data_IF_036036592095
#
_entry.id   IF_036036592095
#
_cell.length_a   1.000
_cell.length_b   1.000
_cell.length_c   1.000
_cell.angle_alpha   90.00
_cell.angle_beta   90.00
_cell.angle_gamma   90.00
#
_symmetry.space_group_name_H-M   'P 1'
#
loop_
_entity.id
_entity.type
_entity.pdbx_description
1 polymer ?
#
# COMPACT_ATOMS: atom_id res chain seq x y z
N UNK A 1 56.13 -42.75 -1.27
CA UNK A 1 56.57 -41.60 -1.71
C UNK A 1 55.05 -40.78 -1.73
N UNK A 2 54.94 -39.44 -1.17
CA UNK A 2 53.58 -38.67 -1.62
C UNK A 2 52.45 -38.58 -2.63
N UNK A 3 51.79 -38.14 -1.98
CA UNK A 3 50.48 -37.18 -3.12
C UNK A 3 49.19 -37.90 -3.23
N UNK A 4 47.84 -37.24 -2.99
CA UNK A 4 47.82 -35.73 -2.52
C UNK A 4 46.78 -35.38 -1.83
N UNK A 5 46.77 -34.15 -0.91
CA UNK A 5 45.40 -34.20 -0.22
C UNK A 5 44.83 -32.83 -1.07
N UNK A 6 43.46 -33.92 -1.56
CA UNK A 6 42.61 -32.36 -2.39
C UNK A 6 41.33 -31.81 -1.00
N UNK A 7 41.95 -30.98 -0.52
CA UNK A 7 40.68 -30.64 0.35
C UNK A 7 39.80 -29.64 -0.32
N UNK A 8 38.65 -30.28 0.01
CA UNK A 8 37.14 -29.21 0.14
C UNK A 8 37.40 -27.72 -0.81
N UNK A 9 36.47 -28.27 -1.55
CA UNK A 9 35.89 -26.51 -1.41
C UNK A 9 34.53 -26.87 -3.03
N UNK A 10 33.41 -26.85 -2.35
CA UNK A 10 31.77 -27.15 -2.97
C UNK A 10 31.75 -25.77 -3.00
N UNK A 11 32.00 -25.06 -4.45
CA UNK A 11 31.21 -23.36 -4.30
C UNK A 11 29.84 -23.85 -4.60
N UNK A 12 28.95 -23.74 -3.10
CA UNK A 12 27.82 -23.91 -3.38
C UNK A 12 27.32 -22.52 -3.66
N UNK A 13 26.98 -21.91 -4.60
CA UNK A 13 26.16 -20.51 -4.88
C UNK A 13 24.95 -20.69 -4.23
N UNK A 14 24.68 -20.27 -3.37
CA UNK A 14 22.96 -20.48 -2.19
C UNK A 14 23.70 -18.93 -2.76
N UNK A 15 22.35 -18.45 -3.74
CA UNK A 15 21.50 -17.07 -4.03
C UNK A 15 20.64 -17.11 -3.23
N UNK A 16 21.22 -16.14 -1.82
CA UNK A 16 20.23 -15.48 -0.79
C UNK A 16 19.32 -14.47 -1.53
N UNK A 17 18.04 -14.97 -2.16
CA UNK A 17 17.32 -13.87 -2.23
C UNK A 17 16.53 -13.62 -1.41
N UNK A 18 17.41 -12.28 -0.79
CA UNK A 18 16.47 -11.58 0.39
C UNK A 18 15.50 -11.05 -0.52
N UNK A 19 14.22 -11.88 0.01
CA UNK A 19 13.27 -11.20 -0.07
C UNK A 19 12.58 -9.87 0.48
N UNK A 20 12.88 -8.42 -0.31
CA UNK A 20 12.91 -7.39 0.02
C UNK A 20 11.58 -7.48 -0.06
N UNK A 21 10.69 -7.52 1.01
CA UNK A 21 9.23 -6.93 1.38
C UNK A 21 9.84 -5.57 1.58
N UNK A 22 9.41 -4.95 0.97
CA UNK A 22 9.44 -3.21 0.47
C UNK A 22 7.70 -3.24 1.62
N UNK A 23 8.28 -3.26 2.96
CA UNK A 23 7.48 -3.17 3.67
C UNK A 23 5.74 -2.11 3.51
N UNK A 24 4.95 -2.18 2.40
CA UNK A 24 3.89 -1.96 1.63
C UNK A 24 3.58 -0.84 3.12
N UNK A 25 3.83 0.55 2.89
CA UNK A 25 3.14 1.04 4.38
C UNK A 25 1.75 0.96 4.40
N UNK A 26 0.96 0.20 5.56
CA UNK A 26 -0.34 0.30 5.69
C UNK A 26 -1.39 1.03 5.57
N UNK A 27 -2.02 1.28 4.70
CA UNK A 27 -3.13 2.05 4.15
C UNK A 27 -4.43 2.22 5.60
N UNK A 28 -4.91 3.57 5.30
CA UNK A 28 -6.35 2.88 6.16
C UNK A 28 -7.41 4.52 5.72
N UNK A 29 -8.92 4.16 5.43
CA UNK A 29 -9.58 4.64 5.03
C UNK A 29 -10.19 5.58 6.18
N UNK A 30 -10.23 7.01 6.72
CA UNK A 30 -10.45 7.89 7.54
C UNK A 30 -11.84 8.64 6.75
N UNK A 31 -12.52 8.27 8.16
CA UNK A 31 -14.30 9.01 8.31
C UNK A 31 -13.82 10.81 8.35
N UNK A 32 -14.71 11.23 8.22
CA UNK A 32 -14.51 12.90 8.13
C UNK A 32 -14.83 12.88 9.83
N UNK A 33 -15.19 11.94 10.67
CA UNK A 33 -15.34 11.77 12.20
C UNK A 33 -14.32 11.24 12.80
N UNK A 34 -12.54 11.16 12.00
CA UNK A 34 -11.74 10.50 12.53
C UNK A 34 -11.56 9.03 12.43
N UNK A 35 -13.04 8.31 12.59
CA UNK A 35 -12.58 7.16 12.53
C UNK A 35 -11.57 6.57 11.26
N UNK A 36 -11.16 5.37 11.58
CA UNK A 36 -10.36 5.06 10.53
C UNK A 36 -11.11 3.59 10.36
N UNK A 37 -11.08 2.94 8.56
CA UNK A 37 -11.45 1.70 8.05
C UNK A 37 -10.64 0.90 7.44
N UNK A 38 -10.51 -0.80 7.44
CA UNK A 38 -9.53 -0.63 6.64
C UNK A 38 -9.90 -0.59 5.13
N UNK A 39 -9.05 -0.44 4.07
CA UNK A 39 -8.73 0.08 3.08
C UNK A 39 -9.99 -1.47 1.84
N UNK A 40 -9.74 -2.71 2.38
CA UNK A 40 -10.53 -3.45 1.71
C UNK A 40 -11.94 -3.05 1.76
N UNK A 41 -12.44 -2.33 2.84
CA UNK A 41 -14.51 -2.11 3.14
C UNK A 41 -14.80 -1.57 2.06
N UNK A 42 -13.82 -0.94 1.00
CA UNK A 42 -14.09 -0.02 -0.14
C UNK A 42 -14.81 -1.38 -1.02
N UNK A 43 -14.45 -2.49 -0.77
CA UNK A 43 -14.76 -3.66 -2.06
C UNK A 43 -16.77 -3.91 -1.71
N UNK A 44 -17.29 -3.58 -0.61
CA UNK A 44 -18.62 -3.28 -0.26
C UNK A 44 -19.27 -2.73 -1.30
N UNK A 45 -18.31 -1.15 -1.44
CA UNK A 45 -19.09 -0.15 -2.21
C UNK A 45 -19.17 -0.53 -3.89
N UNK A 46 -17.79 -1.26 -4.22
CA UNK A 46 -17.58 -1.34 -5.25
C UNK A 46 -16.90 -2.58 -5.67
N UNK A 47 -18.04 -3.72 -5.88
CA UNK A 47 -17.11 -4.76 -5.72
C UNK A 47 -16.39 -5.67 -6.56
N UNK A 48 -16.25 -4.90 -8.07
CA UNK A 48 -15.24 -5.14 -8.61
C UNK A 48 -13.30 -4.39 -8.52
N UNK A 49 -13.24 -3.91 -7.50
CA UNK A 49 -12.16 -3.59 -6.97
C UNK A 49 -10.76 -3.81 -7.15
N UNK A 50 -11.07 -5.60 -7.81
CA UNK A 50 -10.11 -6.53 -7.12
C UNK A 50 -9.09 -6.04 -6.49
N UNK A 51 -7.92 -6.42 -6.09
CA UNK A 51 -7.19 -6.45 -4.60
C UNK A 51 -6.53 -4.03 -4.36
N UNK A 52 -6.87 -3.81 -4.23
CA UNK A 52 -6.97 -2.23 -3.79
C UNK A 52 -6.13 -2.69 -2.25
N UNK A 53 -4.82 -1.94 -1.88
CA UNK A 53 -4.01 -1.91 -0.40
C UNK A 53 -3.75 -0.63 -0.58
N UNK A 54 -4.30 0.50 -1.42
CA UNK A 54 -3.04 2.10 -1.27
C UNK A 54 -4.34 3.03 -2.33
N UNK A 55 -3.44 4.41 -1.97
CA UNK A 55 -4.36 5.27 -2.91
C UNK A 55 -4.07 5.38 -4.23
N UNK A 56 -2.94 4.59 -4.55
CA UNK A 56 -1.90 4.69 -6.11
C UNK A 56 -3.01 3.65 -6.56
N UNK A 57 -2.92 2.52 -6.43
CA UNK A 57 -3.47 1.35 -6.69
C UNK A 57 -4.75 1.60 -6.98
N UNK A 58 -6.26 2.35 -5.89
CA UNK A 58 -7.10 2.51 -6.09
C UNK A 58 -7.24 3.85 -6.86
N UNK A 59 -6.42 5.02 -7.50
CA UNK A 59 -6.41 6.27 -8.02
C UNK A 59 -6.40 5.11 -9.91
N UNK A 60 -5.50 4.31 -9.87
CA UNK A 60 -5.21 3.70 -11.04
C UNK A 60 -6.13 2.79 -11.78
N UNK A 61 -7.03 2.49 -10.78
CA UNK A 61 -8.41 1.56 -11.31
C UNK A 61 -8.91 2.29 -11.64
N UNK A 62 -9.72 3.63 -10.67
CA UNK A 62 -10.51 4.20 -11.53
C UNK A 62 -10.39 5.20 -12.53
N UNK A 63 -8.84 5.35 -13.01
CA UNK A 63 -8.77 5.57 -14.30
C UNK A 63 -9.06 4.40 -15.56
N UNK A 64 -8.38 3.66 -14.83
CA UNK A 64 -8.49 2.37 -16.21
C UNK A 64 -10.04 2.09 -16.51
N UNK A 65 -11.05 2.38 -15.30
CA UNK A 65 -12.45 2.08 -15.56
C UNK A 65 -13.15 3.39 -16.57
N UNK A 66 -12.38 4.54 -16.90
CA UNK A 66 -12.83 5.13 -17.66
C UNK A 66 -12.91 6.62 -16.88
N UNK A 67 -12.72 6.76 -15.36
CA UNK A 67 -13.63 8.05 -14.42
C UNK A 67 -12.28 9.09 -14.22
N UNK A 68 -12.38 10.30 -13.73
CA UNK A 68 -11.50 11.05 -13.91
C UNK A 68 -11.11 11.23 -12.36
N UNK A 69 -10.21 10.83 -12.04
CA UNK A 69 -9.52 10.93 -10.22
C UNK A 69 -8.68 12.30 -10.42
N UNK A 70 -8.68 12.55 -9.00
CA UNK A 70 -8.05 13.67 -8.37
C UNK A 70 -7.20 13.13 -7.18
N UNK A 71 -5.91 13.36 -7.15
CA UNK A 71 -5.13 12.82 -6.06
C UNK A 71 -4.19 13.82 -5.68
N UNK A 72 -4.78 13.88 -4.07
CA UNK A 72 -3.75 15.40 -3.50
C UNK A 72 -3.11 14.62 -2.73
N UNK A 73 -1.93 15.20 -2.12
CA UNK A 73 -1.28 14.81 -0.79
C UNK A 73 -1.77 15.81 0.13
N UNK A 74 -2.29 15.80 1.37
CA UNK A 74 -2.90 16.54 2.47
C UNK A 74 -1.34 16.36 3.55
N UNK A 75 -1.13 17.57 3.88
CA UNK A 75 -0.03 17.81 5.25
C UNK A 75 -0.77 17.23 6.40
N UNK A 76 0.26 15.91 7.03
CA UNK A 76 0.06 15.63 8.09
C UNK A 76 0.74 16.03 9.32
N UNK A 77 0.62 16.69 10.30
CA UNK A 77 1.83 16.70 11.32
C UNK A 77 2.52 14.91 11.20
N UNK A 78 2.45 14.42 11.08
CA UNK A 78 2.43 12.88 11.66
C UNK A 78 2.20 11.80 10.38
N UNK A 79 2.91 10.95 9.97
CA UNK A 79 2.44 10.02 8.75
C UNK A 79 2.40 10.55 7.31
N UNK A 80 0.97 10.20 6.89
CA UNK A 80 0.72 10.30 5.40
C UNK A 80 -0.49 10.23 5.34
N UNK A 81 -1.35 11.54 4.41
CA UNK A 81 -2.84 11.06 3.94
C UNK A 81 -2.85 11.69 2.54
N UNK A 82 -3.27 10.74 2.21
CA UNK A 82 -3.68 11.74 0.27
C UNK A 82 -5.42 11.37 0.40
N UNK A 83 -5.90 12.62 -0.27
CA UNK A 83 -6.89 12.67 -0.25
C UNK A 83 -7.15 12.37 -2.36
N UNK A 84 -8.10 10.69 -2.49
CA UNK A 84 -8.48 10.19 -3.80
C UNK A 84 -9.98 10.57 -3.76
N UNK A 85 -9.70 11.78 -4.94
CA UNK A 85 -11.67 11.96 -5.64
C UNK A 85 -11.85 11.38 -6.78
N UNK A 86 -13.12 10.49 -7.10
CA UNK A 86 -13.53 10.78 -8.06
C UNK A 86 -15.35 11.13 -8.15
N UNK A 87 -14.78 12.62 -9.22
CA UNK A 87 -16.25 13.18 -9.88
C UNK A 87 -17.47 13.12 -10.23
N UNK A 88 -16.74 11.88 -11.36
CA UNK A 88 -18.03 11.45 -11.67
C UNK A 88 -19.31 10.02 -10.87
N UNK A 89 -18.47 10.13 -9.50
CA UNK A 89 -18.84 8.84 -8.18
C UNK A 89 -19.43 9.83 -7.29
N UNK A 90 -19.12 11.53 -7.10
CA UNK A 90 -19.19 12.04 -6.01
C UNK A 90 -18.40 11.43 -4.94
N UNK A 91 -17.36 11.40 -4.83
CA UNK A 91 -16.57 10.06 -4.28
C UNK A 91 -15.14 10.59 -3.64
N UNK A 92 -15.09 11.31 -2.53
CA UNK A 92 -13.86 11.58 -1.93
C UNK A 92 -13.54 10.65 -0.71
N UNK A 93 -12.62 10.19 -1.22
CA UNK A 93 -11.55 9.36 0.20
C UNK A 93 -10.69 9.43 0.25
N UNK A 94 -10.41 9.25 1.45
CA UNK A 94 -9.33 10.12 2.86
C UNK A 94 -8.60 8.93 2.92
N UNK A 95 -6.99 8.40 1.98
CA UNK A 95 -6.32 7.20 2.62
C UNK A 95 -5.61 8.09 4.02
N UNK A 96 -5.10 7.34 4.81
CA UNK A 96 -4.11 7.59 5.55
C UNK A 96 -3.16 6.50 6.24
N UNK A 97 -2.00 6.74 6.55
CA UNK A 97 -1.35 5.73 7.37
C UNK A 97 -1.25 5.65 9.06
N UNK A 98 -1.06 4.62 9.74
CA UNK A 98 -1.35 4.36 10.54
C UNK A 98 -1.07 5.04 11.73
N UNK A 99 -0.16 5.99 11.62
CA UNK A 99 0.27 7.17 12.53
C UNK A 99 -0.57 7.93 12.62
N UNK A 100 -1.01 8.70 11.65
CA UNK A 100 -2.47 9.22 11.49
C UNK A 100 -3.40 8.60 11.88
N UNK A 101 -4.15 7.57 11.83
CA UNK A 101 -5.51 6.77 11.96
C UNK A 101 -5.22 7.17 13.70
N UNK A 102 -4.90 6.28 13.99
CA UNK A 102 -4.30 6.47 15.67
C UNK A 102 -4.08 7.50 16.52
N UNK A 103 -3.35 8.77 16.08
CA UNK A 103 -4.03 10.28 16.13
C UNK A 103 -5.70 11.02 16.13
N UNK A 104 -6.12 10.39 15.45
CA UNK A 104 -7.79 11.02 15.20
C UNK A 104 -8.60 9.89 15.87
N UNK A 105 -8.39 9.14 16.54
CA UNK A 105 -9.17 8.07 17.53
C UNK A 105 -8.71 8.42 18.92
N UNK A 106 -8.05 9.76 19.40
CA UNK A 106 -8.31 10.00 20.74
C UNK A 106 -8.80 11.08 20.90
#
# INVERSE_FOLDING_TARGET
>A
MTLIKYSTILIGAVFLLESHSLAASEWFLMSRHGECMEVQSLKRKFPDLGEIRDPSTFAKLMREKGYRVTVNEVSTPIGKAMEVSVQERELSLMFVTPEVCQAGNR
#
